data_IF_020646690072
#
_entry.id   IF_020646690072
#
_cell.length_a   1.000
_cell.length_b   1.000
_cell.length_c   1.000
_cell.angle_alpha   90.00
_cell.angle_beta   90.00
_cell.angle_gamma   90.00
#
_symmetry.space_group_name_H-M   'P 1'
#
loop_
_entity.id
_entity.type
_entity.pdbx_description
1 polymer ?
#
# COMPACT_ATOMS: atom_id res chain seq x y z
N UNK A 1 -33.98 4.64 12.24
CA UNK A 1 -33.41 4.30 13.46
C UNK A 1 -34.45 4.82 14.72
N UNK A 2 -35.32 4.41 15.19
CA UNK A 2 -36.08 4.93 16.41
C UNK A 2 -36.44 3.34 17.43
N UNK A 3 -36.23 2.59 16.99
CA UNK A 3 -37.25 1.15 17.51
C UNK A 3 -35.79 0.92 18.84
N UNK A 4 -34.54 1.09 18.18
CA UNK A 4 -33.27 0.22 19.72
C UNK A 4 -33.49 1.28 21.09
N UNK A 5 -33.95 2.89 20.68
CA UNK A 5 -33.89 3.15 22.01
C UNK A 5 -35.19 3.20 22.92
N UNK A 6 -36.56 2.56 22.55
CA UNK A 6 -37.56 1.86 23.20
C UNK A 6 -37.26 0.44 23.63
N UNK A 7 -36.65 -0.24 23.49
CA UNK A 7 -36.10 -1.32 23.97
C UNK A 7 -35.09 -1.24 25.39
N UNK A 8 -34.38 -0.42 24.96
CA UNK A 8 -33.42 0.15 26.18
C UNK A 8 -34.18 0.34 27.59
N UNK A 9 -35.06 1.45 27.32
CA UNK A 9 -35.90 1.68 28.24
C UNK A 9 -36.95 0.78 28.97
N UNK A 10 -37.21 0.08 28.28
CA UNK A 10 -38.28 -1.14 28.68
C UNK A 10 -37.62 -2.00 29.82
N UNK A 11 -36.26 -2.20 29.54
CA UNK A 11 -35.41 -3.14 30.11
C UNK A 11 -35.05 -2.27 31.52
N UNK A 12 -35.00 -1.33 31.50
CA UNK A 12 -34.50 -0.56 32.71
C UNK A 12 -35.44 -0.51 33.44
N UNK A 13 -36.70 0.05 33.44
CA UNK A 13 -37.81 -0.28 34.39
C UNK A 13 -38.17 -1.42 34.69
N UNK A 14 -38.14 -2.08 34.16
CA UNK A 14 -38.13 -3.80 35.11
C UNK A 14 -37.22 -4.39 36.07
N UNK A 15 -35.78 -3.85 35.48
CA UNK A 15 -34.78 -3.83 36.48
C UNK A 15 -34.94 -2.79 37.72
N UNK A 16 -35.27 -2.06 37.99
CA UNK A 16 -35.83 -0.88 38.82
C UNK A 16 -37.00 -1.45 39.93
N UNK A 17 -37.93 -2.16 39.65
CA UNK A 17 -39.00 -2.52 40.00
C UNK A 17 -39.43 -3.52 40.34
N UNK A 18 -38.56 -4.17 41.73
CA UNK A 18 -38.99 -5.39 42.58
C UNK A 18 -37.93 -5.29 43.43
N UNK A 19 -38.09 -4.71 44.80
CA UNK A 19 -38.31 -5.37 46.20
C UNK A 19 -38.97 -4.89 47.01
N UNK A 20 -39.82 -5.22 47.47
CA UNK A 20 -40.75 -4.93 48.73
C UNK A 20 -41.01 -5.92 49.40
N UNK A 21 -39.83 -6.39 50.53
CA UNK A 21 -40.28 -7.24 51.51
C UNK A 21 -39.22 -6.58 53.02
N UNK A 22 -39.99 -6.76 53.97
CA UNK A 22 -38.99 -6.45 55.09
C UNK A 22 -38.44 -5.56 55.51
N UNK A 23 -38.11 -5.48 56.98
CA UNK A 23 -38.19 -4.08 57.25
C UNK A 23 -36.81 -3.76 58.57
N UNK A 24 -36.45 -2.66 58.80
CA UNK A 24 -35.57 -1.61 60.12
C UNK A 24 -34.63 -2.28 60.24
N UNK A 25 -34.17 -0.88 61.16
CA UNK A 25 -32.44 -1.15 61.46
C UNK A 25 -31.34 0.00 61.31
N UNK A 26 -31.67 0.97 61.32
CA UNK A 26 -30.51 2.14 61.43
C UNK A 26 -29.68 2.90 60.31
N UNK A 27 -29.37 3.89 60.22
CA UNK A 27 -28.77 4.49 58.94
C UNK A 27 -27.01 4.33 58.23
N UNK A 28 -26.78 4.32 57.77
CA UNK A 28 -25.60 3.59 57.33
C UNK A 28 -25.03 4.63 56.34
N UNK A 29 -24.32 5.19 56.35
CA UNK A 29 -22.91 5.92 55.30
C UNK A 29 -22.58 5.33 53.81
N UNK A 30 -23.87 5.57 52.83
CA UNK A 30 -23.45 6.02 51.25
C UNK A 30 -24.42 6.54 50.27
N UNK A 31 -23.77 8.11 50.53
CA UNK A 31 -23.82 9.43 49.84
C UNK A 31 -23.10 9.55 49.01
N UNK A 32 -21.77 9.85 49.37
CA UNK A 32 -20.77 10.53 48.57
C UNK A 32 -20.00 9.25 47.01
N UNK A 33 -20.29 8.28 46.88
CA UNK A 33 -19.78 7.51 46.05
C UNK A 33 -20.65 7.55 44.92
N UNK A 34 -22.23 7.55 45.00
CA UNK A 34 -23.31 7.69 43.41
C UNK A 34 -23.24 8.74 43.00
N UNK A 35 -22.70 10.22 43.86
CA UNK A 35 -22.74 11.45 42.66
C UNK A 35 -21.93 11.29 41.47
N UNK A 36 -20.43 10.82 42.02
CA UNK A 36 -19.50 10.98 40.96
C UNK A 36 -19.64 10.15 39.63
N UNK A 37 -20.15 9.01 39.89
CA UNK A 37 -20.51 8.12 38.88
C UNK A 37 -21.51 8.24 37.80
N UNK A 38 -22.69 9.17 38.35
CA UNK A 38 -23.46 9.58 38.03
C UNK A 38 -22.96 11.33 36.72
N UNK A 39 -22.41 11.39 37.54
CA UNK A 39 -21.12 12.87 37.06
C UNK A 39 -20.24 12.59 35.81
N UNK A 40 -19.50 11.02 35.62
CA UNK A 40 -18.59 11.09 34.67
C UNK A 40 -20.09 10.13 33.52
N UNK A 41 -21.11 9.23 33.96
CA UNK A 41 -21.69 8.49 32.94
C UNK A 41 -22.03 10.12 32.08
N UNK A 42 -22.94 11.22 32.50
CA UNK A 42 -22.94 11.90 31.83
C UNK A 42 -22.05 13.19 30.82
N UNK A 43 -20.66 13.05 31.11
CA UNK A 43 -19.99 14.20 30.94
C UNK A 43 -19.11 13.81 29.45
N UNK A 44 -18.93 12.62 29.63
CA UNK A 44 -18.15 11.99 28.97
C UNK A 44 -18.76 12.11 27.52
N UNK A 45 -20.28 11.51 27.09
CA UNK A 45 -20.64 11.36 26.04
C UNK A 45 -20.71 13.07 25.24
N UNK A 46 -21.20 14.33 26.01
CA UNK A 46 -21.01 15.66 25.53
C UNK A 46 -19.81 16.15 24.71
N UNK A 47 -18.66 15.72 25.36
CA UNK A 47 -17.56 16.11 25.00
C UNK A 47 -16.77 14.72 23.94
N UNK A 48 -17.56 14.21 23.72
CA UNK A 48 -16.96 13.31 22.58
C UNK A 48 -18.35 13.94 21.45
N UNK A 49 -19.53 14.11 21.37
CA UNK A 49 -20.18 14.80 20.54
C UNK A 49 -20.34 16.34 20.18
N UNK A 50 -19.24 16.97 21.48
CA UNK A 50 -18.40 18.06 20.87
C UNK A 50 -17.46 18.38 19.75
N UNK A 51 -16.99 17.20 20.09
CA UNK A 51 -15.41 17.16 19.02
C UNK A 51 -15.87 16.66 17.84
N UNK A 52 -17.01 16.37 17.61
CA UNK A 52 -18.01 15.58 15.91
C UNK A 52 -18.07 16.78 15.72
N UNK A 53 -19.22 17.50 16.54
CA UNK A 53 -19.86 18.80 15.79
C UNK A 53 -18.90 20.24 15.60
N UNK A 54 -17.43 19.98 16.54
CA UNK A 54 -16.52 20.99 15.79
C UNK A 54 -15.70 20.55 14.47
N UNK A 55 -15.18 19.45 14.45
CA UNK A 55 -14.87 18.32 13.44
C UNK A 55 -15.70 18.43 12.33
N UNK A 56 -16.79 18.54 12.00
CA UNK A 56 -17.79 19.15 11.17
C UNK A 56 -18.23 20.12 10.92
N UNK A 57 -17.89 21.35 11.88
CA UNK A 57 -17.71 22.84 11.34
C UNK A 57 -16.60 22.88 10.81
N UNK A 58 -15.17 23.09 11.44
CA UNK A 58 -14.08 22.79 10.76
C UNK A 58 -13.94 22.51 9.16
N UNK A 59 -14.41 21.12 9.33
CA UNK A 59 -14.88 20.69 7.26
C UNK A 59 -15.94 21.41 6.63
N UNK A 60 -16.37 22.08 6.85
CA UNK A 60 -17.69 22.78 6.23
C UNK A 60 -17.03 24.04 5.65
N UNK A 61 -16.22 25.03 6.93
CA UNK A 61 -15.29 25.84 6.43
C UNK A 61 -14.06 25.55 5.38
N UNK A 62 -13.34 24.61 5.58
CA UNK A 62 -12.61 24.33 4.60
C UNK A 62 -12.99 24.22 3.19
N UNK A 63 -14.21 23.94 2.94
CA UNK A 63 -15.26 24.19 1.85
C UNK A 63 -15.23 25.07 0.94
N UNK A 64 -15.28 26.36 1.33
CA UNK A 64 -16.22 27.32 1.81
C UNK A 64 -14.56 28.38 0.61
N UNK A 65 -13.79 28.44 0.50
CA UNK A 65 -12.13 28.64 0.15
C UNK A 65 -11.18 28.11 -0.76
N UNK A 66 -11.86 27.41 -2.12
CA UNK A 66 -11.74 26.69 -3.26
C UNK A 66 -12.11 28.12 -4.35
N UNK A 67 -11.43 28.85 -5.30
CA UNK A 67 -11.83 29.23 -6.28
C UNK A 67 -11.92 28.61 -7.39
N UNK A 68 -12.75 28.31 -8.44
CA UNK A 68 -13.34 27.28 -9.70
C UNK A 68 -12.02 27.84 -10.49
N UNK A 69 -12.08 26.52 -11.12
CA UNK A 69 -10.84 26.62 -12.15
C UNK A 69 -11.89 26.84 -13.67
N UNK A 70 -11.16 28.05 -14.12
CA UNK A 70 -12.04 28.35 -15.66
C UNK A 70 -11.94 27.43 -16.31
N UNK A 71 -13.19 26.98 -16.92
CA UNK A 71 -12.85 26.06 -18.58
C UNK A 71 -13.42 27.73 -19.14
N UNK A 72 -12.10 27.19 -20.56
CA UNK A 72 -12.34 28.09 -22.00
C UNK A 72 -13.24 27.63 -22.89
N UNK A 73 -14.26 28.91 -22.92
CA UNK A 73 -15.13 28.80 -24.43
C UNK A 73 -15.15 29.91 -24.43
N UNK A 74 -15.35 30.35 -25.94
CA UNK A 74 -15.40 31.66 -26.94
C UNK A 74 -16.42 31.81 -27.08
N UNK A 75 -17.14 33.44 -26.76
CA UNK A 75 -17.56 34.14 -27.65
C UNK A 75 -17.98 35.26 -27.54
N UNK A 76 -17.42 36.21 -27.84
CA UNK A 76 -18.23 37.96 -28.23
C UNK A 76 -19.18 38.09 -27.93
N UNK A 77 -18.90 39.92 -26.81
CA UNK A 77 -19.75 41.03 -27.44
C UNK A 77 -19.86 42.08 -26.18
N UNK A 78 -19.57 42.85 -26.32
CA UNK A 78 -19.95 44.24 -26.02
C UNK A 78 -19.59 45.19 -24.39
N UNK A 79 -19.00 46.32 -23.99
CA UNK A 79 -18.46 46.71 -23.23
C UNK A 79 -19.70 48.11 -23.35
N UNK A 80 -19.67 49.01 -22.33
CA UNK A 80 -18.84 49.39 -21.61
C UNK A 80 -19.18 49.37 -19.93
N UNK A 81 -18.86 50.11 -18.85
CA UNK A 81 -17.98 51.47 -19.12
C UNK A 81 -17.24 51.71 -17.39
N UNK A 82 -16.29 52.88 -17.38
CA UNK A 82 -16.13 53.62 -15.95
C UNK A 82 -15.78 53.50 -15.25
N UNK A 83 -15.69 53.86 -14.10
CA UNK A 83 -15.33 54.88 -12.97
C UNK A 83 -13.97 54.32 -12.28
N UNK A 84 -12.35 54.91 -12.22
CA UNK A 84 -12.64 56.38 -11.86
C UNK A 84 -12.24 55.83 -10.17
N UNK A 85 -10.72 56.30 -9.59
CA UNK A 85 -10.12 56.69 -8.50
C UNK A 85 -9.35 58.05 -8.43
N UNK A 86 -9.82 58.50 -7.31
CA UNK A 86 -9.27 60.13 -6.97
C UNK A 86 -7.43 59.51 -6.22
N UNK A 87 -6.90 60.54 -7.01
CA UNK A 87 -5.85 60.49 -6.37
C UNK A 87 -5.23 62.00 -5.10
N UNK A 88 -4.57 62.44 -3.83
CA UNK A 88 -4.26 63.27 -3.52
C UNK A 88 -2.94 62.67 -2.74
N UNK A 89 -1.84 64.02 -3.16
CA UNK A 89 -0.32 64.12 -2.20
C UNK A 89 -0.33 65.56 -2.41
N UNK A 90 0.88 66.70 -1.86
CA UNK A 90 1.58 66.00 -0.85
C UNK A 90 1.75 67.15 -0.06
N UNK A 91 3.07 66.96 1.03
CA UNK A 91 3.89 67.87 1.85
C UNK A 91 5.21 67.79 2.05
N UNK A 92 6.42 68.30 1.76
CA UNK A 92 7.43 68.34 1.74
C UNK A 92 7.88 68.93 3.15
N UNK A 93 8.86 68.79 4.29
CA UNK A 93 10.48 68.84 3.76
C UNK A 93 11.64 67.72 4.38
N UNK A 94 12.61 67.21 4.49
CA UNK A 94 13.90 68.03 3.99
C UNK A 94 15.29 67.07 3.20
N UNK A 95 16.56 67.25 2.94
CA UNK A 95 17.39 67.05 2.46
C UNK A 95 18.19 66.54 3.63
N UNK A 96 19.75 65.87 3.15
CA UNK A 96 19.73 64.79 2.17
C UNK A 96 21.04 64.19 2.27
N UNK A 97 21.47 62.44 1.87
CA UNK A 97 22.68 61.78 2.27
C UNK A 97 22.46 60.28 1.64
N UNK A 98 23.40 60.97 0.58
CA UNK A 98 24.63 59.68 -0.08
C UNK A 98 24.11 58.27 -0.26
N UNK A 99 24.32 58.25 -1.85
CA UNK A 99 23.69 56.95 -2.75
C UNK A 99 24.11 56.01 -2.20
N UNK A 100 23.16 54.57 -2.27
CA UNK A 100 23.59 53.12 -2.11
C UNK A 100 22.36 52.82 -3.02
N UNK A 101 23.18 51.91 -3.97
CA UNK A 101 22.26 51.26 -4.82
C UNK A 101 21.81 49.94 -4.40
N UNK A 102 20.10 50.44 -4.61
CA UNK A 102 19.38 49.52 -4.85
C UNK A 102 19.54 48.18 -5.56
N UNK A 103 18.76 46.85 -4.82
CA UNK A 103 18.40 45.77 -5.69
C UNK A 103 17.26 45.67 -6.56
N UNK A 104 17.29 44.59 -7.61
CA UNK A 104 15.82 44.40 -7.93
C UNK A 104 14.93 44.95 -8.87
N UNK A 105 15.41 45.24 -9.81
CA UNK A 105 14.30 45.08 -11.21
C UNK A 105 15.29 44.71 -12.62
N UNK A 106 15.58 43.02 -12.83
CA UNK A 106 15.61 42.69 -14.18
C UNK A 106 15.40 40.81 -13.84
N UNK A 107 14.38 40.43 -13.70
CA UNK A 107 14.62 39.13 -13.85
C UNK A 107 13.23 38.68 -15.18
N UNK A 108 13.21 38.93 -16.04
CA UNK A 108 12.22 38.36 -17.47
C UNK A 108 13.01 38.18 -18.89
N UNK A 109 14.45 37.77 -18.45
CA UNK A 109 14.77 37.11 -19.65
C UNK A 109 15.89 36.13 -19.53
N UNK A 110 15.17 34.75 -19.45
CA UNK A 110 16.29 33.86 -19.78
C UNK A 110 16.12 32.24 -20.36
N UNK A 111 15.49 32.11 -21.12
CA UNK A 111 14.97 31.18 -21.91
C UNK A 111 15.37 31.55 -23.46
N UNK A 112 15.78 32.66 -23.62
CA UNK A 112 16.37 32.60 -25.05
C UNK A 112 17.90 32.21 -25.08
N UNK A 113 18.65 32.57 -24.24
CA UNK A 113 20.33 32.45 -24.13
C UNK A 113 20.45 31.24 -23.85
N UNK A 114 20.06 30.75 -23.23
CA UNK A 114 20.27 28.60 -23.47
C UNK A 114 20.39 27.94 -24.61
N UNK A 115 19.57 28.65 -25.66
CA UNK A 115 19.33 28.00 -27.05
C UNK A 115 20.45 28.39 -28.23
N UNK A 116 20.54 29.59 -27.83
CA UNK A 116 22.07 30.33 -28.67
C UNK A 116 23.02 29.51 -27.97
N UNK A 117 23.39 29.39 -27.04
CA UNK A 117 24.58 28.81 -26.16
C UNK A 117 25.28 27.08 -26.54
N UNK A 118 23.59 26.06 -26.72
CA UNK A 118 23.77 25.21 -27.17
C UNK A 118 24.24 25.02 -28.68
N UNK A 119 23.86 26.13 -29.40
CA UNK A 119 24.56 26.00 -31.03
C UNK A 119 25.38 26.01 -31.38
N UNK A 120 26.10 27.10 -30.41
CA UNK A 120 27.35 27.75 -30.95
C UNK A 120 28.52 26.13 -30.46
N UNK A 121 27.70 25.55 -29.11
CA UNK A 121 28.50 24.74 -28.24
C UNK A 121 28.63 23.47 -29.50
N UNK A 122 27.40 23.33 -30.43
CA UNK A 122 27.39 22.12 -31.14
C UNK A 122 28.38 22.54 -32.65
N UNK A 123 28.53 23.92 -33.32
CA UNK A 123 29.53 24.48 -34.42
C UNK A 123 30.76 24.17 -34.03
N UNK A 124 31.25 24.34 -32.79
CA UNK A 124 32.76 23.80 -32.48
C UNK A 124 33.39 22.36 -32.07
N UNK A 125 32.36 21.56 -31.99
CA UNK A 125 32.72 20.37 -32.15
C UNK A 125 32.84 19.91 -33.31
N UNK A 126 32.25 20.58 -34.94
CA UNK A 126 31.98 20.15 -36.43
C UNK A 126 33.94 20.22 -36.54
N UNK A 127 34.74 21.43 -36.28
CA UNK A 127 35.70 21.94 -37.18
C UNK A 127 37.10 21.34 -36.81
N UNK A 128 36.96 20.54 -35.46
CA UNK A 128 38.20 19.87 -35.04
C UNK A 128 38.47 18.53 -35.41
N UNK A 129 38.31 18.00 -36.35
CA UNK A 129 39.38 16.72 -36.91
C UNK A 129 39.75 16.93 -38.52
N UNK A 130 40.71 16.92 -37.90
CA UNK A 130 41.61 16.60 -39.41
C UNK A 130 42.94 15.73 -38.58
N UNK A 131 43.18 14.55 -39.21
CA UNK A 131 44.67 14.02 -39.48
C UNK A 131 45.42 13.43 -38.66
N UNK A 132 45.10 12.41 -37.95
CA UNK A 132 45.91 11.54 -37.50
C UNK A 132 46.10 10.02 -37.77
N UNK A 133 46.52 9.11 -38.72
CA UNK A 133 46.84 8.16 -38.58
C UNK A 133 47.80 7.37 -37.89
N UNK A 134 47.03 6.57 -37.13
CA UNK A 134 47.33 5.29 -36.29
C UNK A 134 46.53 4.42 -35.97
N UNK A 135 47.42 3.04 -36.38
CA UNK A 135 46.96 1.53 -35.86
C UNK A 135 45.54 1.00 -35.75
N UNK A 136 45.18 -0.26 -36.41
CA UNK A 136 44.09 -0.63 -36.16
C UNK A 136 44.42 -1.69 -34.78
N UNK A 137 44.19 -1.35 -33.56
CA UNK A 137 43.83 -2.30 -32.47
C UNK A 137 43.09 -3.39 -32.83
N UNK A 138 42.59 -4.33 -31.73
CA UNK A 138 41.35 -5.45 -32.31
C UNK A 138 40.33 -5.19 -31.23
N UNK A 139 39.37 -4.96 -32.02
CA UNK A 139 37.67 -5.16 -31.73
C UNK A 139 37.56 -5.50 -29.94
N UNK A 140 36.87 -4.97 -29.15
CA UNK A 140 36.62 -6.40 -28.13
C UNK A 140 35.58 -7.25 -28.69
N UNK A 141 35.86 -8.44 -28.23
CA UNK A 141 35.10 -9.60 -28.43
C UNK A 141 33.84 -9.48 -28.14
N UNK A 142 32.98 -10.20 -28.42
CA UNK A 142 31.33 -10.10 -28.08
C UNK A 142 31.73 -10.94 -26.41
N UNK A 143 30.67 -10.88 -26.08
CA UNK A 143 30.55 -10.56 -24.52
C UNK A 143 30.56 -11.55 -24.42
N UNK A 144 30.96 -12.39 -23.82
CA UNK A 144 30.77 -13.96 -23.64
C UNK A 144 29.20 -14.41 -23.12
N UNK A 145 28.84 -15.31 -23.06
CA UNK A 145 27.56 -15.56 -22.65
C UNK A 145 27.88 -15.85 -21.12
N UNK A 146 26.76 -15.27 -20.10
CA UNK A 146 27.52 -14.87 -18.50
C UNK A 146 27.40 -15.94 -17.79
N UNK A 147 28.07 -16.89 -17.46
CA UNK A 147 27.86 -18.23 -16.76
C UNK A 147 27.00 -18.19 -15.85
N UNK A 148 25.75 -19.04 -16.09
CA UNK A 148 25.01 -19.10 -14.98
C UNK A 148 25.30 -19.71 -13.54
N UNK A 149 25.44 -18.53 -12.64
CA UNK A 149 25.28 -18.97 -11.34
C UNK A 149 24.47 -20.07 -11.20
N UNK A 150 24.74 -21.21 -10.13
CA UNK A 150 24.50 -22.31 -9.79
C UNK A 150 22.65 -21.92 -9.14
N UNK A 151 21.96 -21.67 -9.70
CA UNK A 151 20.86 -21.07 -9.37
C UNK A 151 19.97 -22.29 -8.96
N UNK A 152 19.99 -23.42 -7.61
CA UNK A 152 18.74 -23.69 -6.96
C UNK A 152 17.18 -23.10 -7.32
N UNK A 153 17.07 -23.31 -8.21
CA UNK A 153 15.67 -22.47 -8.81
C UNK A 153 14.78 -23.18 -7.87
N UNK A 154 14.01 -23.09 -6.65
CA UNK A 154 13.47 -23.41 -5.99
C UNK A 154 11.69 -22.97 -6.47
N UNK A 155 11.25 -22.88 -7.47
CA UNK A 155 10.44 -21.90 -7.83
C UNK A 155 10.29 -20.06 -8.18
N UNK A 156 8.90 -19.84 -8.50
CA UNK A 156 8.61 -18.62 -8.21
C UNK A 156 7.81 -18.51 -7.36
N UNK A 157 8.36 -17.32 -6.36
CA UNK A 157 7.57 -16.74 -5.07
C UNK A 157 6.52 -15.78 -5.50
N UNK A 158 5.31 -15.83 -4.99
CA UNK A 158 4.44 -14.73 -5.46
C UNK A 158 4.30 -13.73 -4.57
N UNK A 159 4.77 -12.59 -4.55
CA UNK A 159 5.00 -11.49 -3.27
C UNK A 159 3.47 -10.83 -2.81
N UNK A 160 3.10 -10.88 -1.57
CA UNK A 160 1.55 -10.68 -0.83
C UNK A 160 1.43 -9.60 -1.37
N UNK A 161 -0.12 -9.12 -2.44
CA UNK A 161 -0.41 -8.32 -2.16
C UNK A 161 -0.19 -8.18 -3.88
N UNK A 162 0.34 -8.67 -4.70
CA UNK A 162 0.36 -9.34 -6.38
C UNK A 162 -0.72 -8.82 -7.45
N UNK A 163 -1.81 -8.62 -6.16
CA UNK A 163 -3.54 -9.06 -6.78
C UNK A 163 -3.74 -7.52 -7.09
N UNK A 164 -3.28 -6.43 -6.09
CA UNK A 164 -3.93 -5.14 -6.19
C UNK A 164 -3.83 -4.51 -7.16
N UNK A 165 -4.18 -3.10 -6.77
CA UNK A 165 -4.22 -1.99 -7.41
C UNK A 165 -2.87 -1.50 -8.17
N UNK A 166 -2.58 -2.05 -9.63
CA UNK A 166 -1.41 -1.62 -10.24
C UNK A 166 -0.82 -0.45 -9.95
N UNK A 167 -0.11 0.16 -9.29
CA UNK A 167 0.44 1.47 -8.73
C UNK A 167 1.87 1.94 -8.69
N UNK A 168 2.48 0.67 -8.93
CA UNK A 168 4.38 1.37 -8.91
C UNK A 168 4.61 1.02 -10.61
N UNK A 169 5.26 2.15 -11.05
CA UNK A 169 5.45 2.38 -12.39
C UNK A 169 6.93 1.69 -12.70
N UNK A 170 7.01 1.15 -14.04
CA UNK A 170 8.35 1.00 -14.36
C UNK A 170 8.78 2.19 -14.71
N UNK A 171 10.53 2.15 -15.10
CA UNK A 171 10.83 3.11 -15.78
C UNK A 171 11.64 2.75 -17.14
N UNK A 172 12.00 3.12 -17.67
CA UNK A 172 13.17 3.24 -19.21
C UNK A 172 12.30 2.02 -20.24
N UNK A 173 11.09 1.96 -20.24
CA UNK A 173 10.15 1.27 -21.54
C UNK A 173 10.67 2.22 -22.70
N UNK A 174 10.98 3.02 -23.11
CA UNK A 174 11.04 3.72 -24.11
C UNK A 174 12.52 3.05 -24.95
N UNK A 175 13.40 2.87 -23.92
CA UNK A 175 14.92 2.18 -24.26
C UNK A 175 14.53 0.32 -24.86
N UNK A 176 13.13 -0.03 -24.62
CA UNK A 176 12.71 -1.29 -24.63
C UNK A 176 11.50 -1.89 -25.52
N UNK A 177 10.90 -0.80 -26.38
CA UNK A 177 10.21 -1.45 -27.57
C UNK A 177 10.18 -2.16 -28.34
N UNK A 178 11.17 -2.73 -28.73
CA UNK A 178 11.12 -4.15 -29.71
C UNK A 178 11.05 -5.22 -28.68
N UNK A 179 11.25 -5.17 -27.32
CA UNK A 179 10.97 -6.06 -26.38
C UNK A 179 9.38 -6.52 -25.53
N UNK A 180 9.23 -4.96 -25.65
CA UNK A 180 7.59 -4.63 -25.03
C UNK A 180 6.61 -5.19 -26.85
N UNK A 181 6.85 -4.78 -27.77
CA UNK A 181 6.46 -5.16 -28.77
C UNK A 181 6.23 -6.32 -29.25
N UNK A 182 7.43 -7.17 -28.81
CA UNK A 182 7.27 -8.83 -28.77
C UNK A 182 6.36 -9.29 -27.67
N UNK A 183 6.33 -9.21 -26.18
CA UNK A 183 5.57 -9.21 -25.11
C UNK A 183 4.07 -9.11 -25.55
N UNK A 184 3.74 -7.93 -26.09
CA UNK A 184 1.99 -7.69 -26.65
C UNK A 184 1.70 -8.80 -28.04
N UNK A 185 2.72 -8.86 -28.60
CA UNK A 185 2.43 -10.03 -29.74
C UNK A 185 2.28 -11.39 -29.49
N UNK A 186 3.21 -12.03 -28.31
CA UNK A 186 3.16 -12.85 -27.80
C UNK A 186 1.57 -13.33 -26.46
N UNK A 187 1.67 -12.64 -26.03
CA UNK A 187 0.13 -11.96 -25.15
C UNK A 187 -0.81 -12.53 -25.63
N UNK A 188 -1.02 -11.63 -26.80
CA UNK A 188 -2.26 -11.13 -27.64
C UNK A 188 -2.42 -12.00 -28.70
N UNK A 189 -1.75 -12.67 -29.53
CA UNK A 189 -0.96 -13.41 -30.81
C UNK A 189 -1.40 -12.53 -31.85
N UNK A 190 -1.01 -11.14 -31.49
CA UNK A 190 -1.02 -9.61 -32.48
C UNK A 190 -0.25 -9.14 -32.37
N UNK A 191 0.43 -8.23 -33.51
CA UNK A 191 1.18 -7.18 -33.79
C UNK A 191 0.71 -6.03 -33.01
N UNK A 192 0.85 -5.21 -32.69
CA UNK A 192 0.24 -3.92 -32.50
C UNK A 192 0.27 -3.11 -33.73
N UNK A 193 -1.02 -2.03 -33.69
CA UNK A 193 -1.35 -1.36 -34.77
C UNK A 193 -1.18 -0.38 -34.72
N UNK A 194 -1.17 0.50 -36.33
CA UNK A 194 -0.77 2.50 -35.59
C UNK A 194 -2.16 2.57 -34.87
N UNK A 195 -2.10 3.58 -34.29
CA UNK A 195 -2.73 4.13 -33.68
C UNK A 195 -3.96 3.53 -32.53
N UNK A 196 -4.02 2.13 -32.45
CA UNK A 196 -4.74 1.09 -31.99
C UNK A 196 -3.93 0.84 -30.18
N UNK A 197 -4.41 1.40 -28.98
CA UNK A 197 -4.12 1.08 -27.80
C UNK A 197 -4.17 -0.54 -27.26
N UNK A 198 -3.50 -0.91 -26.96
CA UNK A 198 -3.68 -1.87 -26.40
C UNK A 198 -3.49 -2.42 -24.78
N UNK A 199 -4.30 -3.03 -24.18
CA UNK A 199 -4.20 -2.52 -22.49
C UNK A 199 -3.96 -4.69 -21.97
N UNK A 200 -3.51 -4.83 -21.47
CA UNK A 200 -3.38 -6.26 -21.00
C UNK A 200 -3.67 -5.83 -19.47
N UNK A 201 -4.63 -5.92 -18.29
CA UNK A 201 -4.25 -5.93 -17.08
C UNK A 201 -4.27 -6.55 -15.99
N UNK A 202 -3.22 -7.32 -16.38
CA UNK A 202 -2.60 -8.88 -15.60
C UNK A 202 -1.57 -10.02 -16.50
N UNK A 203 -0.76 -9.59 -16.28
CA UNK A 203 0.06 -10.27 -16.82
C UNK A 203 1.24 -10.81 -15.66
N UNK A 204 1.85 -11.73 -16.22
CA UNK A 204 3.11 -11.84 -14.84
C UNK A 204 4.29 -11.35 -14.90
N UNK A 205 4.80 -10.57 -13.71
CA UNK A 205 5.89 -10.06 -14.00
C UNK A 205 7.49 -10.69 -12.76
N UNK A 206 8.35 -10.99 -13.55
CA UNK A 206 9.33 -11.25 -12.76
C UNK A 206 10.51 -10.13 -12.17
N UNK A 207 10.89 -9.80 -11.02
CA UNK A 207 11.41 -9.12 -10.87
C UNK A 207 13.15 -9.43 -10.35
N UNK A 208 13.97 -8.59 -10.65
CA UNK A 208 15.45 -9.42 -10.47
C UNK A 208 16.26 -8.36 -10.05
N UNK A 209 17.27 -8.38 -8.71
CA UNK A 209 18.46 -7.20 -8.55
C UNK A 209 18.98 -7.47 -9.63
N UNK A 210 20.04 -6.02 -9.89
CA UNK A 210 21.32 -6.27 -10.35
C UNK A 210 22.02 -5.64 -9.33
N UNK A 211 23.30 -5.92 -8.62
CA UNK A 211 23.88 -5.51 -7.74
C UNK A 211 25.01 -5.06 -8.31
N UNK A 212 25.25 -5.92 -9.61
CA UNK A 212 26.69 -5.03 -10.30
C UNK A 212 26.10 -3.89 -11.38
N UNK A 213 24.82 -3.65 -11.42
CA UNK A 213 24.33 -2.84 -12.76
C UNK A 213 25.49 -1.30 -12.40
N UNK A 214 26.28 -1.07 -13.12
CA UNK A 214 27.06 0.15 -13.20
C UNK A 214 26.15 1.78 -12.60
N UNK A 215 25.19 1.55 -13.08
CA UNK A 215 24.68 3.29 -12.67
C UNK A 215 23.83 3.03 -11.11
N UNK A 216 23.37 1.84 -10.42
CA UNK A 216 22.45 2.09 -9.62
C UNK A 216 22.84 0.43 -8.95
N UNK A 217 23.24 0.06 -8.01
CA UNK A 217 23.59 -0.97 -7.24
C UNK A 217 22.51 -1.80 -6.29
N UNK A 218 21.32 -1.34 -6.75
CA UNK A 218 19.98 -1.47 -6.25
C UNK A 218 18.85 -1.88 -7.05
N UNK A 219 19.47 -1.35 -8.54
CA UNK A 219 18.47 -1.53 -9.63
C UNK A 219 17.95 -2.98 -9.78
N UNK A 220 16.30 -2.80 -9.71
CA UNK A 220 15.46 -3.96 -10.17
C UNK A 220 14.85 -3.81 -11.31
N UNK A 221 15.33 -4.98 -12.00
CA UNK A 221 14.83 -5.31 -13.75
C UNK A 221 13.63 -5.68 -13.83
N UNK A 222 12.68 -5.68 -14.47
CA UNK A 222 11.15 -6.13 -14.70
C UNK A 222 11.44 -6.76 -15.82
N UNK A 223 11.33 -8.21 -15.86
CA UNK A 223 10.37 -9.30 -16.79
C UNK A 223 9.09 -9.82 -16.91
N UNK A 224 8.80 -9.68 -18.28
CA UNK A 224 7.55 -10.00 -19.02
C UNK A 224 7.60 -10.90 -19.83
N UNK A 225 7.21 -12.03 -20.16
CA UNK A 225 7.29 -13.15 -21.00
C UNK A 225 8.49 -13.22 -21.65
N UNK A 226 9.23 -13.39 -20.47
CA UNK A 226 11.23 -13.57 -20.28
C UNK A 226 12.03 -12.59 -20.96
N UNK A 227 11.22 -11.47 -21.39
CA UNK A 227 11.56 -10.19 -21.78
C UNK A 227 11.96 -9.00 -20.75
N UNK A 228 13.21 -8.17 -21.07
CA UNK A 228 13.34 -6.96 -19.63
C UNK A 228 12.42 -5.78 -20.46
N UNK A 229 10.94 -5.20 -19.88
CA UNK A 229 10.46 -4.52 -20.16
C UNK A 229 11.12 -3.07 -19.60
N UNK A 230 11.58 -3.23 -18.06
CA UNK A 230 12.25 -2.01 -17.48
C UNK A 230 12.77 -2.14 -16.53
N UNK A 231 13.06 -0.98 -15.65
CA UNK A 231 13.39 -1.25 -14.08
C UNK A 231 12.12 -0.28 -13.21
N UNK A 232 12.46 -0.81 -11.82
CA UNK A 232 11.65 0.12 -11.25
C UNK A 232 12.53 1.17 -11.15
N UNK A 233 11.72 2.16 -11.00
CA UNK A 233 11.91 3.92 -10.84
C UNK A 233 12.77 4.11 -9.32
N UNK A 234 14.10 4.95 -9.50
CA UNK A 234 15.02 4.73 -8.70
C UNK A 234 14.76 5.06 -7.44
N UNK A 235 13.96 5.28 -6.70
CA UNK A 235 13.54 5.56 -5.44
C UNK A 235 12.72 4.61 -4.82
N UNK A 236 11.80 3.67 -5.71
CA UNK A 236 10.66 2.60 -5.53
C UNK A 236 11.69 1.29 -5.20
N UNK A 237 12.96 1.39 -6.46
CA UNK A 237 14.28 0.23 -6.37
C UNK A 237 15.16 0.45 -5.26
N UNK A 238 15.30 1.56 -4.42
CA UNK A 238 16.10 1.48 -2.81
C UNK A 238 15.29 0.86 -2.35
N UNK A 239 13.61 1.66 -2.30
CA UNK A 239 13.19 1.00 -1.29
C UNK A 239 12.59 -0.52 -1.09
N UNK A 240 12.47 -1.13 -2.10
CA UNK A 240 12.02 -2.57 -3.01
C UNK A 240 12.93 -3.24 -2.16
N UNK A 241 14.24 -2.94 -2.77
CA UNK A 241 15.38 -3.89 -2.93
C UNK A 241 15.65 -4.97 -1.80
N UNK A 242 15.74 -4.39 -0.77
CA UNK A 242 16.01 -5.92 0.57
C UNK A 242 15.23 -6.90 0.48
N UNK A 243 13.95 -6.15 0.39
CA UNK A 243 12.50 -7.42 0.55
C UNK A 243 12.78 -7.91 -0.74
N UNK A 244 13.04 -7.35 -2.02
CA UNK A 244 13.08 -8.53 -3.17
C UNK A 244 14.45 -9.17 -3.31
N UNK A 245 16.00 -8.65 -2.39
CA UNK A 245 16.55 -9.44 -2.33
C UNK A 245 16.20 -10.95 -1.01
N UNK A 246 15.49 -10.30 -0.18
CA UNK A 246 15.13 -11.94 0.83
C UNK A 246 14.84 -12.86 -0.23
N UNK A 247 13.81 -13.01 -0.79
CA UNK A 247 13.75 -13.55 -1.80
C UNK A 247 14.48 -14.55 -2.56
N UNK A 248 14.94 -13.82 -3.81
CA UNK A 248 16.23 -14.36 -4.32
C UNK A 248 17.27 -14.61 -3.74
N UNK A 249 17.83 -15.04 -2.15
CA UNK A 249 18.70 -15.18 -1.31
C UNK A 249 18.10 -16.66 -1.25
N UNK A 250 16.70 -16.74 -0.58
CA UNK A 250 16.32 -18.14 -0.59
C UNK A 250 15.67 -18.84 -1.31
N UNK A 251 16.43 -18.52 -2.57
CA UNK A 251 16.62 -19.42 -3.87
C UNK A 251 15.17 -19.21 -4.96
N UNK A 252 14.15 -18.48 -4.15
CA UNK A 252 13.23 -18.34 -5.58
C UNK A 252 13.21 -17.05 -6.09
N UNK A 253 12.03 -16.89 -7.53
CA UNK A 253 12.02 -16.02 -8.21
C UNK A 253 11.42 -15.44 -7.71
N UNK A 254 11.13 -14.17 -7.53
CA UNK A 254 10.12 -12.77 -6.68
C UNK A 254 9.39 -12.29 -8.50
N UNK A 255 7.62 -13.12 -8.14
CA UNK A 255 6.71 -12.53 -9.20
C UNK A 255 5.84 -11.93 -9.09
N UNK A 256 5.43 -11.14 -9.24
CA UNK A 256 3.96 -10.51 -9.49
C UNK A 256 2.89 -9.92 -10.29
N UNK A 257 1.84 -9.31 -10.45
CA UNK A 257 1.01 -8.86 -11.85
C UNK A 257 1.74 -7.63 -12.34
N UNK A 258 1.56 -7.48 -13.46
CA UNK A 258 1.92 -6.03 -13.95
C UNK A 258 0.35 -5.83 -14.86
N UNK A 259 0.08 -4.46 -14.91
CA UNK A 259 -0.76 -3.72 -16.14
C UNK A 259 0.58 -3.40 -17.24
N UNK A 260 0.04 -3.90 -18.42
CA UNK A 260 0.76 -3.42 -19.20
C UNK A 260 -0.29 -2.64 -20.29
N UNK A 261 0.04 -1.22 -20.58
CA UNK A 261 -0.35 -0.57 -21.58
C UNK A 261 0.75 -0.47 -22.85
N UNK A 262 0.10 -0.59 -24.47
CA UNK A 262 0.92 0.26 -25.14
C UNK A 262 0.09 0.51 -26.80
N UNK A 263 0.74 1.46 -26.81
CA UNK A 263 0.35 2.14 -28.46
C UNK A 263 1.26 2.23 -29.41
N UNK A 264 1.01 2.12 -30.67
CA UNK A 264 2.33 2.48 -31.77
C UNK A 264 1.60 3.69 -32.52
N UNK A 265 2.53 4.96 -31.84
CA UNK A 265 1.51 5.99 -33.14
C UNK A 265 2.99 6.68 -33.84
N UNK A 266 2.66 7.87 -34.90
CA UNK A 266 3.62 7.94 -35.75
C UNK A 266 4.07 9.69 -34.94
N UNK A 267 4.88 9.15 -35.06
CA UNK A 267 6.05 11.23 -35.00
C UNK A 267 5.59 12.09 -35.64
N UNK A 268 5.72 12.86 -35.27
CA UNK A 268 5.65 14.55 -35.84
C UNK A 268 6.95 14.29 -37.23
N UNK A 269 8.15 13.47 -36.91
CA UNK A 269 8.84 13.34 -38.10
C UNK A 269 8.49 11.74 -39.03
N UNK A 270 7.15 11.38 -38.94
CA UNK A 270 6.34 10.85 -39.50
C UNK A 270 7.47 8.73 -38.99
N UNK A 271 8.35 9.19 -38.19
CA UNK A 271 8.66 7.75 -38.00
C UNK A 271 7.90 7.07 -36.80
N UNK A 272 7.36 5.83 -36.76
CA UNK A 272 6.12 5.01 -35.95
C UNK A 272 7.51 4.93 -34.41
N UNK A 273 6.43 5.60 -33.77
CA UNK A 273 7.19 5.54 -32.06
C UNK A 273 6.01 4.51 -31.21
N UNK A 274 6.44 3.67 -30.55
CA UNK A 274 5.89 2.77 -29.32
C UNK A 274 5.90 3.77 -28.30
N UNK A 275 4.53 4.17 -27.86
CA UNK A 275 4.73 4.68 -26.48
C UNK A 275 3.69 3.48 -25.54
N UNK A 276 4.75 2.98 -24.70
CA UNK A 276 4.25 1.86 -23.70
C UNK A 276 4.00 2.55 -22.11
N UNK A 277 3.88 1.66 -21.21
CA UNK A 277 3.66 2.11 -19.73
C UNK A 277 3.42 0.61 -19.23
N UNK A 278 4.28 0.25 -18.47
CA UNK A 278 4.06 -1.32 -17.57
C UNK A 278 4.00 -0.54 -16.12
N UNK A 279 2.60 -0.70 -14.97
CA UNK A 279 2.49 -0.56 -13.50
C UNK A 279 2.53 -1.61 -12.73
N UNK A 280 2.82 -1.97 -11.81
CA UNK A 280 3.59 -3.23 -11.02
C UNK A 280 2.59 -3.05 -10.02
N UNK A 281 1.74 -4.38 -9.49
CA UNK A 281 0.87 -4.34 -7.93
C UNK A 281 1.99 -4.65 -7.14
N UNK A 282 2.52 -3.57 -6.30
CA UNK A 282 3.62 -3.90 -5.18
C UNK A 282 2.88 -3.33 -4.31
N UNK A 283 2.65 -4.30 -2.97
CA UNK A 283 2.56 -4.15 -2.11
C UNK A 283 3.55 -3.27 -1.25
N UNK A 284 3.17 -2.72 0.17
CA UNK A 284 4.41 -1.98 0.85
C UNK A 284 5.77 -2.95 0.62
N UNK A 285 6.55 -2.51 1.02
CA UNK A 285 8.45 -3.18 0.59
C UNK A 285 8.05 -4.44 1.92
N UNK A 286 7.57 -4.38 3.42
CA UNK A 286 7.84 -4.79 4.83
C UNK A 286 6.31 -5.88 4.75
N UNK A 287 5.27 -5.99 3.52
CA UNK A 287 4.25 -6.64 3.36
C UNK A 287 4.19 -7.37 2.15
N UNK A 288 5.59 -7.53 1.62
CA UNK A 288 5.40 -8.44 0.00
C UNK A 288 6.51 -10.16 0.27
N UNK A 289 5.77 -9.81 1.83
CA UNK A 289 6.61 -11.53 2.44
C UNK A 289 6.02 -11.91 3.78
N UNK A 290 5.60 -12.87 4.81
CA UNK A 290 5.57 -12.82 5.76
C UNK A 290 6.98 -12.22 6.36
N UNK A 291 6.46 -11.92 7.85
CA UNK A 291 7.52 -11.60 9.30
C UNK A 291 8.22 -12.54 9.72
N UNK A 292 7.77 -13.49 10.01
CA UNK A 292 7.85 -14.57 10.16
C UNK A 292 7.63 -16.18 9.50
N UNK A 293 8.49 -17.11 9.46
CA UNK A 293 8.64 -18.25 8.76
C UNK A 293 7.22 -19.55 8.80
N UNK A 294 7.04 -19.88 8.02
CA UNK A 294 5.87 -20.86 8.08
C UNK A 294 6.21 -21.44 8.84
N UNK A 295 4.61 -22.24 9.44
CA UNK A 295 5.00 -23.60 10.11
C UNK A 295 5.45 -24.48 10.31
N UNK A 296 6.56 -25.06 11.27
CA UNK A 296 7.15 -26.34 10.71
C UNK A 296 6.49 -27.77 10.75
N UNK A 297 5.17 -28.00 11.24
CA UNK A 297 4.24 -28.90 11.30
C UNK A 297 3.59 -28.85 9.67
N UNK A 298 2.94 -30.20 9.45
CA UNK A 298 2.26 -30.02 7.84
C UNK A 298 0.80 -29.09 8.34
N UNK A 299 0.18 -28.50 7.40
CA UNK A 299 -0.22 -26.95 7.48
C UNK A 299 -1.11 -27.08 5.90
N UNK A 300 -1.95 -26.65 6.48
CA UNK A 300 -2.85 -25.81 4.71
C UNK A 300 -3.21 -24.57 5.34
N UNK A 301 -2.67 -23.55 4.45
CA UNK A 301 -3.15 -21.98 4.46
C UNK A 301 -4.58 -21.86 3.77
N UNK A 302 -5.51 -20.96 4.47
CA UNK A 302 -6.63 -20.65 4.26
C UNK A 302 -6.52 -19.85 3.20
N UNK A 303 -7.18 -19.45 2.25
CA UNK A 303 -7.58 -18.48 0.86
C UNK A 303 -7.83 -17.28 1.73
N UNK A 304 -6.89 -16.39 0.97
CA UNK A 304 -7.47 -14.88 1.47
C UNK A 304 -8.87 -14.59 1.59
N UNK A 305 -9.50 -13.87 3.13
CA UNK A 305 -10.84 -13.47 2.91
C UNK A 305 -11.13 -12.30 3.55
N UNK A 306 -12.17 -12.48 4.56
CA UNK A 306 -12.80 -11.18 5.19
C UNK A 306 -12.04 -10.98 6.44
N UNK A 307 -11.20 -9.62 6.67
CA UNK A 307 -10.90 -9.65 8.16
C UNK A 307 -11.56 -9.72 9.12
N UNK A 308 -10.76 -10.24 9.93
CA UNK A 308 -12.10 -10.69 11.30
C UNK A 308 -10.63 -10.75 12.38
N UNK A 309 -11.51 -9.81 13.23
CA UNK A 309 -11.14 -9.13 14.49
C UNK A 309 -10.52 -10.21 15.42
N UNK A 310 -9.30 -10.39 16.09
CA UNK A 310 -8.96 -11.04 17.10
C UNK A 310 -9.74 -10.51 18.74
N UNK A 311 -9.81 -11.29 19.65
CA UNK A 311 -10.10 -10.60 20.90
C UNK A 311 -9.28 -11.02 21.70
N UNK A 312 -8.93 -10.24 23.08
CA UNK A 312 -8.13 -10.49 24.43
C UNK A 312 -6.61 -9.93 23.76
N UNK A 313 -6.15 -9.83 23.06
CA UNK A 313 -4.90 -9.48 22.33
C UNK A 313 -3.86 -8.53 23.61
N UNK A 314 -4.58 -7.76 24.53
CA UNK A 314 -4.02 -7.30 25.94
C UNK A 314 -3.97 -8.52 26.71
N UNK A 315 -3.89 -9.35 26.58
CA UNK A 315 -3.07 -10.28 27.38
C UNK A 315 -1.90 -11.13 26.65
N UNK A 316 -1.90 -11.10 25.58
CA UNK A 316 -1.06 -11.45 24.86
C UNK A 316 -0.08 -10.59 24.25
N UNK A 317 0.13 -9.46 24.69
CA UNK A 317 1.03 -8.65 23.90
C UNK A 317 2.50 -8.51 24.12
N UNK A 318 2.88 -9.17 24.78
CA UNK A 318 4.21 -10.56 24.90
C UNK A 318 4.25 -11.24 23.60
N UNK A 319 4.02 -12.03 23.02
CA UNK A 319 3.83 -12.81 22.05
C UNK A 319 3.11 -12.10 20.53
N UNK A 320 2.77 -10.43 20.59
CA UNK A 320 2.28 -9.90 19.91
C UNK A 320 3.54 -8.99 19.44
N UNK A 321 4.09 -8.18 20.83
CA UNK A 321 4.90 -7.36 20.37
C UNK A 321 6.24 -7.64 19.32
N UNK A 322 7.16 -8.84 19.21
CA UNK A 322 7.72 -9.01 18.15
C UNK A 322 7.39 -8.63 16.70
N UNK A 323 6.15 -8.95 16.68
CA UNK A 323 5.56 -8.94 15.28
C UNK A 323 4.82 -7.41 14.93
N UNK A 324 5.07 -6.83 15.91
CA UNK A 324 4.62 -5.68 14.98
C UNK A 324 5.50 -4.56 14.65
N UNK A 325 5.27 -4.11 13.70
CA UNK A 325 6.04 -2.82 13.03
C UNK A 325 5.26 -1.25 13.28
N UNK A 326 6.47 -0.64 13.80
CA UNK A 326 6.39 0.37 14.64
C UNK A 326 5.91 1.47 13.43
N UNK A 327 4.43 2.26 13.44
CA UNK A 327 3.67 2.83 12.52
C UNK A 327 3.26 2.70 11.78
N UNK A 328 3.21 1.02 11.35
CA UNK A 328 2.64 0.22 10.17
C UNK A 328 1.63 -0.74 10.50
N UNK A 329 1.36 -1.23 9.57
CA UNK A 329 0.90 -3.16 9.60
C UNK A 329 2.09 -3.87 9.11
N UNK A 330 2.04 -5.17 9.86
CA UNK A 330 2.67 -5.79 9.81
C UNK A 330 2.19 -7.39 8.85
N UNK A 331 2.69 -8.17 8.28
CA UNK A 331 1.49 -9.57 7.98
C UNK A 331 2.51 -10.34 8.08
N UNK A 332 1.77 -11.76 8.93
CA UNK A 332 2.47 -12.89 9.41
C UNK A 332 1.87 -14.69 8.92
N UNK A 333 2.23 -15.00 9.07
CA UNK A 333 1.70 -16.72 9.17
C UNK A 333 1.65 -17.04 10.66
N UNK A 334 -0.42 -17.22 10.50
CA UNK A 334 -0.58 -17.49 12.24
C UNK A 334 -1.58 -18.91 12.31
N UNK A 335 -1.74 -19.72 12.95
CA UNK A 335 -2.52 -20.61 12.80
C UNK A 335 -3.71 -21.05 13.87
N UNK A 336 -4.78 -21.41 13.64
CA UNK A 336 -5.79 -21.53 13.77
C UNK A 336 -6.27 -22.87 14.67
N UNK A 337 -5.97 -22.93 15.91
CA UNK A 337 -6.63 -23.73 17.00
C UNK A 337 -8.20 -23.60 17.73
N UNK A 338 -8.93 -25.19 17.64
CA UNK A 338 -10.35 -25.40 18.14
C UNK A 338 -9.70 -25.42 19.65
N UNK A 339 -10.50 -24.99 20.78
CA UNK A 339 -9.87 -24.58 22.09
C UNK A 339 -11.48 -24.88 22.67
N UNK A 340 -11.09 -25.32 24.17
CA UNK A 340 -12.53 -25.05 25.23
C UNK A 340 -12.60 -24.34 26.22
N UNK A 341 -13.51 -23.00 25.81
CA UNK A 341 -13.54 -22.20 26.70
C UNK A 341 -14.88 -22.30 27.40
N UNK A 342 -14.74 -22.81 29.06
CA UNK A 342 -16.18 -22.83 29.60
C UNK A 342 -16.02 -21.20 30.30
N UNK A 343 -17.33 -20.82 29.90
CA UNK A 343 -17.93 -19.76 30.24
C UNK A 343 -18.37 -19.79 31.63
N UNK A 344 -18.70 -18.33 32.65
CA UNK A 344 -18.95 -18.18 33.59
C UNK A 344 -20.20 -18.73 34.26
N UNK A 345 -20.65 -19.07 33.68
CA UNK A 345 -21.86 -19.90 33.98
C UNK A 345 -22.10 -21.62 33.49
N UNK A 346 -20.94 -22.17 33.67
CA UNK A 346 -20.17 -23.34 33.36
C UNK A 346 -20.82 -24.12 31.78
N UNK A 347 -20.95 -23.23 30.91
CA UNK A 347 -21.18 -23.83 29.44
C UNK A 347 -19.99 -23.47 28.56
N UNK A 348 -19.67 -25.50 28.54
CA UNK A 348 -18.42 -24.75 27.76
C UNK A 348 -18.71 -24.36 25.85
N UNK A 349 -17.63 -23.99 25.33
CA UNK A 349 -18.01 -23.40 23.91
C UNK A 349 -16.80 -23.56 23.44
N UNK A 350 -16.86 -24.11 22.31
CA UNK A 350 -15.54 -24.24 21.46
C UNK A 350 -15.24 -22.74 20.59
N UNK A 351 -14.42 -22.78 20.94
CA UNK A 351 -13.93 -21.17 20.33
C UNK A 351 -12.46 -21.29 19.90
N UNK A 352 -12.26 -20.53 19.03
CA UNK A 352 -11.15 -20.48 17.71
C UNK A 352 -9.64 -19.23 18.34
N UNK A 353 -8.67 -20.41 19.14
CA UNK A 353 -7.59 -19.73 19.12
C UNK A 353 -6.59 -19.24 18.58
N UNK A 354 -6.06 -17.84 18.14
CA UNK A 354 -4.94 -17.82 17.33
C UNK A 354 -3.88 -17.67 17.75
N UNK A 355 -2.77 -17.91 17.31
CA UNK A 355 -1.34 -18.41 17.69
C UNK A 355 -0.57 -17.43 16.04
N UNK A 356 0.85 -16.97 16.64
CA UNK A 356 1.61 -16.53 15.69
C UNK A 356 3.02 -17.04 16.27
N UNK A 357 3.54 -17.98 15.74
CA UNK A 357 4.71 -19.03 16.01
C UNK A 357 5.06 -19.78 16.88
N UNK A 358 3.48 -20.62 16.92
CA UNK A 358 3.15 -21.25 18.62
C UNK A 358 2.42 -20.62 19.42
N UNK A 359 2.49 -19.27 19.75
CA UNK A 359 2.50 -18.38 20.93
C UNK A 359 0.92 -18.05 20.73
N UNK A 360 0.28 -18.15 21.68
CA UNK A 360 -1.34 -17.62 21.33
C UNK A 360 -1.11 -16.09 21.25
N UNK A 361 -2.21 -15.41 20.59
CA UNK A 361 -2.18 -13.79 20.73
C UNK A 361 -3.51 -13.33 20.59
N UNK A 362 -4.38 -14.31 21.11
CA UNK A 362 -5.77 -14.29 21.57
C UNK A 362 -6.63 -15.34 20.77
N UNK A 363 -7.87 -14.92 20.77
CA UNK A 363 -9.24 -16.18 20.12
C UNK A 363 -9.96 -15.03 19.27
N UNK A 364 -10.91 -15.47 18.55
CA UNK A 364 -11.84 -15.57 18.11
C UNK A 364 -13.27 -15.46 18.41
N UNK A 365 -13.83 -14.49 18.47
CA UNK A 365 -15.12 -14.45 18.91
C UNK A 365 -16.21 -15.46 19.23
N UNK A 366 -17.52 -15.87 20.02
CA UNK A 366 -18.02 -16.99 19.99
C UNK A 366 -18.86 -17.04 18.96
N UNK A 367 -18.66 -15.43 18.46
CA UNK A 367 -20.23 -15.47 16.93
C UNK A 367 -19.04 -15.84 15.86
N UNK A 368 -17.80 -15.67 15.98
CA UNK A 368 -16.87 -15.94 14.70
C UNK A 368 -16.08 -17.42 14.56
N UNK A 369 -16.00 -17.98 15.75
CA UNK A 369 -15.02 -19.14 15.54
C UNK A 369 -16.28 -20.52 15.08
N UNK A 370 -17.28 -20.47 15.03
CA UNK A 370 -18.09 -21.29 14.49
C UNK A 370 -18.36 -21.48 12.89
N UNK A 371 -17.53 -20.48 12.15
CA UNK A 371 -17.23 -19.96 10.84
C UNK A 371 -16.37 -20.78 10.16
N UNK A 372 -15.27 -20.92 11.49
CA UNK A 372 -13.78 -21.57 11.15
C UNK A 372 -13.61 -22.81 11.42
N UNK A 373 -14.30 -23.17 12.58
CA UNK A 373 -14.61 -24.79 13.39
C UNK A 373 -14.64 -26.28 11.78
N UNK A 374 -15.35 -25.98 11.40
CA UNK A 374 -15.44 -26.94 10.16
C UNK A 374 -14.06 -27.03 9.72
N UNK A 375 -13.33 -26.36 8.95
CA UNK A 375 -12.22 -26.10 8.43
C UNK A 375 -11.25 -26.48 9.15
N UNK A 376 -11.47 -26.07 10.06
CA UNK A 376 -10.12 -26.59 11.36
C UNK A 376 -10.07 -28.11 11.56
N UNK A 377 -11.63 -28.80 11.36
CA UNK A 377 -11.70 -30.52 11.86
C UNK A 377 -11.52 -31.00 10.69
N UNK A 378 -11.57 -30.37 9.51
CA UNK A 378 -11.36 -30.72 7.79
C UNK A 378 -9.81 -31.50 8.66
N UNK A 379 -9.31 -30.04 8.37
CA UNK A 379 -7.68 -30.64 8.61
C UNK A 379 -7.04 -31.07 9.85
N UNK A 380 -7.48 -31.07 10.91
CA UNK A 380 -7.33 -31.77 11.36
C UNK A 380 -7.59 -33.68 11.14
N UNK A 381 -8.72 -33.58 10.67
CA UNK A 381 -8.51 -34.85 10.68
C UNK A 381 -7.68 -35.55 9.21
N UNK A 382 -7.23 -34.60 8.58
CA UNK A 382 -6.58 -34.68 7.40
C UNK A 382 -4.28 -34.83 8.11
N UNK A 383 -4.54 -34.46 9.60
CA UNK A 383 -3.16 -34.27 10.10
C UNK A 383 -2.58 -32.88 9.50
N UNK A 384 -3.37 -32.01 8.77
CA UNK A 384 -3.01 -30.53 8.75
C UNK A 384 -3.54 -29.36 9.58
N UNK A 385 -2.72 -28.26 10.16
CA UNK A 385 -3.00 -27.15 11.13
C UNK A 385 -3.79 -26.47 9.80
N UNK A 386 -4.78 -25.67 10.50
CA UNK A 386 -5.12 -24.57 9.91
C UNK A 386 -4.27 -23.21 10.00
N UNK A 387 -3.72 -23.32 8.50
CA UNK A 387 -2.64 -21.73 8.77
C UNK A 387 -3.34 -20.81 8.03
N UNK A 388 -2.79 -19.41 8.39
CA UNK A 388 -4.01 -17.97 7.73
C UNK A 388 -2.73 -16.68 7.91
N UNK A 389 -3.16 -16.03 6.67
CA UNK A 389 -2.59 -14.34 7.24
C UNK A 389 -3.25 -13.93 8.60
N UNK A 390 -2.22 -13.40 8.87
CA UNK A 390 -2.54 -12.67 9.94
C UNK A 390 -1.67 -11.01 9.86
N UNK A 391 -2.99 -10.02 10.08
CA UNK A 391 -2.16 -9.05 10.05
C UNK A 391 -2.28 -8.26 11.45
N UNK A 392 -0.77 -7.52 11.75
CA UNK A 392 -0.48 -7.01 12.99
C UNK A 392 0.00 -5.66 13.12
N UNK A 393 -0.71 -4.87 13.92
CA UNK A 393 -0.97 -3.76 13.73
C UNK A 393 -0.32 -2.58 14.94
N UNK A 394 0.04 -1.68 15.68
CA UNK A 394 0.40 -0.87 16.38
C UNK A 394 1.12 -0.37 16.98
N UNK A 395 2.03 -1.20 18.66
CA UNK A 395 2.68 -0.71 19.62
C UNK A 395 3.36 -1.83 20.27
N UNK A 396 4.10 -1.98 21.00
CA UNK A 396 4.70 -2.72 22.03
C UNK A 396 3.61 -2.67 23.00
N UNK A 397 2.72 -1.47 23.33
CA UNK A 397 2.11 -1.13 24.38
C UNK A 397 0.29 -1.31 24.40
N UNK A 398 0.10 -1.43 22.95
CA UNK A 398 -1.30 -1.51 22.71
C UNK A 398 -1.02 -2.32 21.04
N UNK A 399 -1.52 -3.71 20.72
CA UNK A 399 -1.69 -3.63 19.21
C UNK A 399 -2.78 -4.45 19.30
N UNK A 400 -3.41 -4.90 17.86
CA UNK A 400 -4.76 -5.28 16.95
C UNK A 400 -3.96 -6.29 16.30
N UNK A 401 -4.69 -7.47 16.28
CA UNK A 401 -4.65 -8.76 15.45
C UNK A 401 -5.54 -8.92 14.64
N UNK A 402 -5.75 -9.02 13.33
CA UNK A 402 -6.31 -9.47 12.63
C UNK A 402 -6.50 -10.71 11.74
N UNK A 403 -7.33 -11.63 11.57
CA UNK A 403 -7.11 -12.77 10.87
C UNK A 403 -7.77 -12.27 9.40
N UNK A 404 -7.03 -13.03 8.04
CA UNK A 404 -7.58 -12.55 7.02
C UNK A 404 -7.10 -14.11 6.34
N UNK A 405 -8.64 -14.56 6.20
CA UNK A 405 -8.73 -16.13 6.25
C UNK A 405 -10.54 -16.66 5.29
N UNK A 406 -10.24 -16.81 4.04
CA UNK A 406 -12.11 -17.64 3.65
C UNK A 406 -12.59 -18.16 4.99
N UNK A 407 -14.00 -18.14 5.29
CA UNK A 407 -14.46 -18.63 6.10
C UNK A 407 -15.01 -20.47 5.42
N UNK A 408 -15.59 -21.06 6.38
CA UNK A 408 -15.91 -22.26 5.64
C UNK A 408 -16.78 -22.43 3.98
N UNK A 409 -17.81 -22.03 4.44
CA UNK A 409 -18.84 -21.22 3.16
C UNK A 409 -18.35 -20.86 2.17
N UNK A 410 -17.08 -19.65 2.48
CA UNK A 410 -16.37 -18.75 1.32
C UNK A 410 -14.99 -19.75 0.67
N UNK A 411 -14.55 -20.82 1.09
CA UNK A 411 -13.80 -22.10 0.21
C UNK A 411 -13.94 -22.10 -0.49
N UNK A 412 -13.12 -21.78 -2.11
CA UNK A 412 -13.38 -22.56 -3.34
C UNK A 412 -13.26 -24.12 -3.51
N UNK A 413 -13.65 -24.69 -4.60
CA UNK A 413 -13.44 -25.97 -4.51
C UNK A 413 -12.27 -26.48 -4.72
N UNK A 414 -11.41 -25.50 -5.57
CA UNK A 414 -9.77 -26.00 -5.95
C UNK A 414 -8.76 -26.09 -4.44
N UNK A 415 -9.52 -25.26 -3.38
CA UNK A 415 -8.71 -25.43 -2.41
C UNK A 415 -8.35 -26.43 -1.37
N UNK A 416 -9.73 -27.43 -1.63
CA UNK A 416 -9.75 -28.76 -1.09
C UNK A 416 -8.95 -29.88 -1.96
N UNK A 417 -8.10 -29.53 -3.28
CA UNK A 417 -7.59 -30.42 -3.83
C UNK A 417 -6.13 -30.74 -3.35
N UNK A 418 -5.90 -29.77 -2.16
CA UNK A 418 -4.82 -30.29 -1.65
C UNK A 418 -4.00 -29.22 -0.66
N UNK A 419 -2.72 -29.57 0.10
CA UNK A 419 -2.53 -28.54 1.38
C UNK A 419 -1.64 -27.58 0.71
N UNK A 420 -2.38 -25.63 0.93
CA UNK A 420 -1.84 -25.13 -0.02
C UNK A 420 -0.80 -24.32 1.25
N UNK A 421 0.38 -24.13 0.57
CA UNK A 421 1.73 -23.90 1.25
C UNK A 421 2.32 -22.88 1.08
N UNK A 422 2.97 -22.45 1.69
CA UNK A 422 4.05 -21.33 0.98
C UNK A 422 5.77 -21.37 1.38
N UNK A 423 6.73 -20.96 1.08
CA UNK A 423 8.01 -21.19 0.99
C UNK A 423 8.37 -20.29 1.90
N UNK A 424 9.30 -21.07 3.13
CA UNK A 424 10.40 -20.37 3.66
C UNK A 424 11.62 -19.35 3.32
N UNK A 425 12.00 -18.64 3.77
CA UNK A 425 12.53 -17.59 3.17
C UNK A 425 13.91 -17.04 3.94
N UNK A 426 13.79 -18.58 5.06
CA UNK A 426 15.33 -18.09 6.02
C UNK A 426 16.39 -18.79 5.09
#
# INVERSE_FOLDING_TARGET
MVGIHVAALIVFVILVGVDTSQPSGTPGRFSAAAGWFLAGIFLAPLLTIGAIIWSMILRRRAKTTAPPSRAWNSVQADQPARAELPRVAPTHSEKPLGPRVDADRSNRTSYATRAEARAAAAANKAGANGMVARGAGPTPPPSAPREALPTSNRGSYMLLGSDKYKSTEVEGEFARTSEIAAVVKTLTGRALRLDHEVEIPDVPAVLRTEPENRYHRRAIMVVVEGSHVGYLARDDADRYHAAISRVERAGYVPTTRARLWAVQRRGWDEVKKLHARVSLALNEPHLLHPINEPPSVSYSLLPWGNAVQVTGEENHLEAISPHVNPGSESIAIGTLHRVETTSARGIVKHTVEVRIDGRAVGSLTATTSPHFLPTIEHLERDGLVAATWVKVKGSAIAAQVTVQAARAPELPPEWFAGPTTIPSLS
#
